data_IF_944676445119
#
_entry.id   IF_944676445119
#
_cell.length_a   1.000
_cell.length_b   1.000
_cell.length_c   1.000
_cell.angle_alpha   90.00
_cell.angle_beta   90.00
_cell.angle_gamma   90.00
#
_symmetry.space_group_name_H-M   'P 1'
#
loop_
_entity.id
_entity.type
_entity.pdbx_description
1 polymer ?
#
# COMPACT_ATOMS: atom_id res chain seq x y z
N UNK A 1 4.70 2.29 0.02
CA UNK A 1 3.32 3.56 0.10
C UNK A 1 4.79 4.85 0.39
N UNK A 2 5.61 5.19 -0.63
CA UNK A 2 6.77 6.30 -0.23
C UNK A 2 6.53 7.36 -1.37
N UNK A 3 6.02 6.91 -2.33
CA UNK A 3 6.25 8.34 -3.75
C UNK A 3 5.17 8.23 -4.04
N UNK A 4 3.90 8.00 -3.95
CA UNK A 4 2.61 7.77 -4.41
C UNK A 4 1.39 7.85 -3.12
N UNK A 5 1.45 7.97 -1.90
CA UNK A 5 1.14 7.89 -0.96
C UNK A 5 1.09 9.39 0.03
N UNK A 6 -0.66 9.92 0.50
CA UNK A 6 -0.25 10.44 1.51
C UNK A 6 -1.31 9.80 2.44
N UNK A 7 -0.94 10.01 4.17
CA UNK A 7 -1.87 9.15 4.88
C UNK A 7 -2.91 9.92 5.14
N UNK A 8 -3.15 10.86 5.27
CA UNK A 8 -4.61 11.83 5.89
C UNK A 8 -5.47 11.73 4.06
N UNK A 9 -4.94 11.56 3.18
CA UNK A 9 -5.71 11.79 1.41
C UNK A 9 -5.96 10.49 1.12
N UNK A 10 -5.16 9.52 1.04
CA UNK A 10 -4.78 8.26 0.49
C UNK A 10 -5.32 6.96 1.75
N UNK A 11 -5.39 7.47 2.84
CA UNK A 11 -6.17 6.31 4.27
C UNK A 11 -7.89 6.80 4.42
N UNK A 12 -8.43 5.45 4.62
CA UNK A 12 -10.00 5.18 5.11
C UNK A 12 -9.61 4.59 6.08
N UNK A 13 -9.65 5.11 7.82
CA UNK A 13 -9.79 4.06 8.68
C UNK A 13 -11.51 3.75 8.99
N UNK A 14 -11.83 2.25 8.29
CA UNK A 14 -12.98 1.78 8.47
C UNK A 14 -12.94 1.13 10.23
N UNK A 15 -13.83 1.61 11.17
CA UNK A 15 -13.63 0.88 12.45
C UNK A 15 -14.94 -0.15 12.34
N UNK A 16 -14.42 -0.93 13.25
CA UNK A 16 -15.46 -2.23 13.36
C UNK A 16 -15.66 -3.18 12.29
N UNK A 17 -15.30 -3.59 11.61
CA UNK A 17 -14.79 -4.82 10.52
C UNK A 17 -14.09 -5.46 11.23
N UNK A 18 -14.68 -6.65 11.44
CA UNK A 18 -14.46 -8.30 12.04
C UNK A 18 -13.08 -8.31 11.36
N UNK A 19 -12.24 -8.99 11.66
CA UNK A 19 -11.30 -10.00 10.74
C UNK A 19 -10.93 -11.22 11.46
N UNK A 20 -9.83 -12.07 11.24
CA UNK A 20 -8.92 -12.99 11.62
C UNK A 20 -9.12 -13.33 13.48
N UNK A 21 -9.85 -14.22 14.05
CA UNK A 21 -9.89 -14.11 14.91
C UNK A 21 -8.45 -14.10 16.20
N UNK A 22 -7.58 -15.25 15.65
CA UNK A 22 -6.18 -15.03 15.81
C UNK A 22 -5.05 -13.70 15.94
N UNK A 23 -5.88 -13.01 15.43
CA UNK A 23 -4.60 -11.46 15.19
C UNK A 23 -5.15 -10.77 16.33
N UNK A 24 -3.99 -10.69 17.15
CA UNK A 24 -3.72 -10.08 18.61
C UNK A 24 -4.05 -8.78 18.24
N UNK A 25 -3.60 -7.70 17.20
CA UNK A 25 -3.70 -6.34 17.06
C UNK A 25 -4.73 -5.86 17.06
N UNK A 26 -5.93 -6.73 17.04
CA UNK A 26 -7.62 -6.56 17.23
C UNK A 26 -8.14 -6.28 18.19
N UNK A 27 -7.19 -6.72 19.35
CA UNK A 27 -8.03 -6.50 20.72
C UNK A 27 -8.10 -5.30 21.42
N UNK A 28 -9.01 -4.86 22.26
CA UNK A 28 -9.35 -4.14 22.79
C UNK A 28 -7.71 -3.35 23.77
N UNK A 29 -6.97 -4.42 23.98
CA UNK A 29 -5.39 -4.34 24.53
C UNK A 29 -4.84 -3.01 23.79
N UNK A 30 -5.05 -3.75 22.48
CA UNK A 30 -3.61 -3.12 21.65
C UNK A 30 -4.57 -1.42 21.37
N UNK A 31 -5.63 -1.64 21.28
CA UNK A 31 -6.60 0.00 20.97
C UNK A 31 -7.64 -0.16 22.22
N UNK A 32 -7.88 1.00 22.72
CA UNK A 32 -8.96 1.16 23.85
C UNK A 32 -10.29 1.61 22.86
N UNK A 33 -10.01 2.20 21.74
CA UNK A 33 -11.11 2.71 20.52
C UNK A 33 -12.01 1.44 20.67
N UNK A 34 -11.34 0.40 21.00
CA UNK A 34 -12.18 -0.84 20.14
C UNK A 34 -13.26 -1.50 21.13
N UNK A 35 -14.54 -1.42 20.79
CA UNK A 35 -15.56 -2.20 21.58
C UNK A 35 -15.57 -3.80 21.89
N UNK A 36 -14.73 -4.07 20.26
CA UNK A 36 -14.87 -5.71 19.98
C UNK A 36 -13.63 -5.78 18.96
N UNK A 37 -12.96 -7.03 18.86
CA UNK A 37 -11.99 -7.80 17.89
C UNK A 37 -11.98 -7.28 16.31
N UNK A 38 -11.63 -6.16 16.29
CA UNK A 38 -11.76 -5.35 15.12
C UNK A 38 -10.31 -4.86 14.12
N UNK A 39 -10.42 -5.03 12.98
CA UNK A 39 -9.18 -4.32 12.67
C UNK A 39 -9.64 -2.68 11.73
N UNK A 40 -8.88 -1.79 11.71
CA UNK A 40 -9.34 -0.25 10.65
C UNK A 40 -8.18 -0.21 9.65
N UNK A 41 -8.82 -0.96 8.67
CA UNK A 41 -7.68 -0.88 7.12
C UNK A 41 -8.79 -0.80 6.15
N UNK A 42 -9.01 0.53 5.18
CA UNK A 42 -9.04 0.84 3.71
C UNK A 42 -7.89 1.33 3.12
N UNK A 43 -7.23 0.66 2.22
CA UNK A 43 -6.37 1.92 1.65
C UNK A 43 -6.90 1.94 -0.36
N UNK A 44 -6.96 3.13 -0.20
CA UNK A 44 -7.75 2.84 -1.71
C UNK A 44 -6.82 3.58 -2.62
N UNK A 45 -5.90 3.42 -3.38
CA UNK A 45 -4.97 4.08 -4.46
C UNK A 45 -6.06 4.35 -5.64
N UNK A 46 -6.98 4.78 -5.58
CA UNK A 46 -8.00 5.17 -6.45
C UNK A 46 -7.86 6.75 -7.57
N UNK A 47 -7.37 7.40 -5.73
CA UNK A 47 -7.49 8.96 -6.23
C UNK A 47 -6.24 9.89 -7.33
N UNK A 48 -5.75 8.93 -8.25
CA UNK A 48 -4.11 9.84 -8.50
C UNK A 48 -4.77 9.63 -10.19
N UNK A 49 -5.48 9.00 -10.79
CA UNK A 49 -5.62 9.29 -12.36
C UNK A 49 -5.50 10.10 -12.54
N UNK A 50 -5.79 11.72 -12.30
CA UNK A 50 -5.86 13.42 -13.00
C UNK A 50 -3.71 13.45 -12.72
N UNK A 51 -3.48 12.96 -12.12
CA UNK A 51 -1.97 13.11 -11.46
C UNK A 51 -0.67 12.23 -12.58
N UNK A 52 -1.47 11.10 -13.42
CA UNK A 52 -1.22 10.41 -13.84
C UNK A 52 0.38 10.86 -14.74
N UNK A 53 0.34 11.64 -15.30
CA UNK A 53 1.50 12.27 -16.10
C UNK A 53 2.61 12.53 -15.23
N UNK A 54 2.65 13.03 -14.01
CA UNK A 54 3.50 13.74 -12.82
C UNK A 54 4.29 12.42 -12.55
N UNK A 55 3.57 11.28 -12.05
CA UNK A 55 4.30 10.16 -11.70
C UNK A 55 4.74 8.62 -12.91
N UNK A 56 4.58 9.29 -14.29
CA UNK A 56 5.53 8.50 -14.91
C UNK A 56 7.03 8.01 -14.42
N UNK A 57 7.16 6.51 -14.85
CA UNK A 57 8.45 6.39 -13.95
C UNK A 57 9.77 6.41 -14.84
N UNK A 58 11.04 6.70 -14.68
CA UNK A 58 11.79 6.78 -15.40
C UNK A 58 12.02 5.92 -16.63
N UNK A 59 12.18 6.17 -17.78
CA UNK A 59 11.89 5.39 -18.74
C UNK A 59 13.55 5.13 -19.04
N UNK A 60 13.69 3.74 -19.37
CA UNK A 60 15.19 3.31 -19.35
C UNK A 60 15.07 3.28 -20.94
N UNK A 61 16.27 2.89 -21.46
CA UNK A 61 16.81 2.91 -23.00
C UNK A 61 16.51 0.92 -23.05
N UNK A 62 15.64 0.50 -23.66
CA UNK A 62 16.06 -0.68 -23.85
C UNK A 62 17.33 -1.66 -24.68
N UNK A 63 18.23 -2.23 -23.39
CA UNK A 63 19.28 -2.46 -23.69
C UNK A 63 19.18 -4.13 -24.07
N UNK A 64 20.18 -4.47 -25.05
CA UNK A 64 20.28 -5.76 -25.04
C UNK A 64 21.80 -6.30 -23.69
N UNK A 65 21.19 -6.60 -22.55
CA UNK A 65 22.17 -6.87 -21.65
C UNK A 65 23.18 -7.91 -21.73
N UNK A 66 23.02 -8.82 -23.09
CA UNK A 66 23.92 -10.21 -23.75
C UNK A 66 25.19 -9.20 -24.18
N UNK A 67 25.45 -7.52 -24.74
CA UNK A 67 26.51 -7.24 -24.46
C UNK A 67 27.24 -7.14 -23.39
N UNK A 68 26.48 -7.03 -22.17
CA UNK A 68 27.47 -6.74 -21.34
C UNK A 68 27.47 -7.84 -20.40
N UNK A 69 26.73 -9.03 -20.27
CA UNK A 69 26.71 -10.24 -19.54
C UNK A 69 26.37 -11.29 -20.64
N UNK A 70 27.43 -11.91 -21.12
CA UNK A 70 27.28 -12.82 -21.78
C UNK A 70 26.27 -14.06 -21.50
N UNK A 71 26.54 -14.40 -20.34
CA UNK A 71 26.00 -14.99 -19.62
C UNK A 71 24.23 -15.17 -19.06
N UNK A 72 23.72 -14.21 -19.61
CA UNK A 72 22.75 -13.74 -18.90
C UNK A 72 21.36 -14.43 -20.33
N UNK A 73 20.41 -15.12 -19.20
CA UNK A 73 19.30 -15.99 -19.92
C UNK A 73 18.39 -15.48 -20.02
#
# INVERSE_FOLDING_TARGET
>A
MQIRYQGEVDTIFIPGVRYHPLDLSQTPEYNRGFCKRVCPARLSMAAQFRLKSHFERSKFKEVDMKCFLSDFE
#
